data_IF_000109649311
#
_entry.id   IF_000109649311
#
_cell.length_a   1.000
_cell.length_b   1.000
_cell.length_c   1.000
_cell.angle_alpha   90.00
_cell.angle_beta   90.00
_cell.angle_gamma   90.00
#
_symmetry.space_group_name_H-M   'P 1'
#
loop_
_entity.id
_entity.type
_entity.pdbx_description
1 polymer ?
#
# COMPACT_ATOMS: atom_id res chain seq x y z
N UNK A 1 -15.76 22.28 20.13
CA UNK A 1 -15.57 20.63 19.75
C UNK A 1 -14.15 20.63 20.06
N UNK A 2 -13.82 19.92 21.63
CA UNK A 2 -12.53 19.12 22.02
C UNK A 2 -12.12 18.28 21.69
N UNK A 3 -11.34 17.90 20.62
CA UNK A 3 -10.65 16.64 20.45
C UNK A 3 -9.92 15.85 22.00
N UNK A 4 -10.40 15.33 22.60
CA UNK A 4 -9.92 14.31 23.82
C UNK A 4 -8.93 12.80 23.23
N UNK A 5 -9.01 13.28 21.95
CA UNK A 5 -8.11 12.08 21.50
C UNK A 5 -6.88 11.51 21.82
N UNK A 6 -6.22 12.44 22.77
CA UNK A 6 -4.69 12.54 22.26
C UNK A 6 -4.15 11.44 23.36
N UNK A 7 -4.78 11.42 24.75
CA UNK A 7 -4.52 10.18 25.60
C UNK A 7 -4.86 8.79 25.31
N UNK A 8 -5.79 8.27 24.61
CA UNK A 8 -6.72 7.32 24.46
C UNK A 8 -5.72 7.12 22.96
N UNK A 9 -5.51 7.65 21.96
CA UNK A 9 -5.22 6.87 20.88
C UNK A 9 -3.88 6.92 20.91
N UNK A 10 -2.71 7.68 21.98
CA UNK A 10 -1.34 7.34 22.50
C UNK A 10 -1.33 6.14 23.62
N UNK A 11 -2.17 5.65 24.09
CA UNK A 11 -2.32 4.51 24.75
C UNK A 11 -2.64 3.19 23.95
N UNK A 12 -3.39 3.43 22.79
CA UNK A 12 -3.44 2.39 21.33
C UNK A 12 -1.86 2.31 20.95
N UNK A 13 -1.41 3.55 20.61
CA UNK A 13 -0.29 3.48 20.09
C UNK A 13 0.97 2.48 20.83
N UNK A 14 1.29 2.75 21.87
CA UNK A 14 1.92 2.21 22.88
C UNK A 14 1.65 0.52 23.06
N UNK A 15 0.31 0.34 23.12
CA UNK A 15 0.46 -1.36 23.41
C UNK A 15 0.50 -1.86 21.70
N UNK A 16 -0.06 -1.11 20.92
CA UNK A 16 0.15 -1.86 19.22
C UNK A 16 1.90 -1.80 19.32
N UNK A 17 2.80 -0.93 19.74
CA UNK A 17 4.33 -0.83 19.36
C UNK A 17 5.28 -2.07 20.57
N UNK A 18 4.42 -2.56 21.28
CA UNK A 18 4.67 -2.91 22.26
C UNK A 18 4.10 -4.66 21.77
N UNK A 19 2.77 -4.77 21.43
CA UNK A 19 2.98 -6.24 21.14
C UNK A 19 3.84 -6.36 19.58
N UNK A 20 4.40 -5.20 19.21
CA UNK A 20 4.94 -5.72 17.71
C UNK A 20 6.70 -6.44 18.58
N UNK A 21 6.65 -6.11 19.46
CA UNK A 21 7.75 -7.10 20.12
C UNK A 21 9.35 -6.45 19.15
N UNK A 22 9.57 -5.17 19.01
CA UNK A 22 10.71 -4.63 18.23
C UNK A 22 10.60 -5.17 16.56
N UNK A 23 11.79 -5.90 15.68
CA UNK A 23 11.59 -6.09 14.56
C UNK A 23 10.82 -7.40 13.86
N UNK A 24 10.53 -8.25 15.33
CA UNK A 24 9.52 -9.23 15.40
C UNK A 24 8.15 -9.33 14.30
N UNK A 25 7.49 -8.59 14.93
CA UNK A 25 6.01 -7.85 14.43
C UNK A 25 6.02 -7.41 13.27
N UNK A 26 5.07 -7.64 12.61
CA UNK A 26 4.65 -7.28 10.94
C UNK A 26 3.31 -6.66 11.41
N UNK A 27 3.47 -4.87 10.64
CA UNK A 27 2.21 -4.23 10.58
C UNK A 27 2.00 -4.14 8.94
N UNK A 28 0.97 -4.25 8.53
CA UNK A 28 0.43 -3.57 7.43
C UNK A 28 0.25 -2.16 7.40
N UNK A 29 0.95 -1.55 6.64
CA UNK A 29 1.01 -0.38 6.59
C UNK A 29 0.50 0.21 5.08
N UNK A 30 -0.26 1.21 4.84
CA UNK A 30 -0.48 1.78 3.57
C UNK A 30 0.47 3.05 3.64
N UNK A 31 0.63 3.55 2.08
CA UNK A 31 1.48 4.82 2.03
C UNK A 31 -0.08 5.74 2.14
N UNK A 32 -0.31 6.68 2.96
CA UNK A 32 -0.84 7.78 3.70
C UNK A 32 -0.71 8.75 2.39
N UNK A 33 0.35 8.94 1.64
CA UNK A 33 0.07 9.92 0.37
C UNK A 33 -0.55 9.74 -0.63
N UNK A 34 -0.96 8.03 -0.80
CA UNK A 34 -1.47 7.91 -2.08
C UNK A 34 -2.37 6.36 -1.66
N UNK A 35 -3.69 6.81 -1.22
CA UNK A 35 -5.02 6.08 -0.25
C UNK A 35 -5.41 5.25 -1.25
N UNK A 36 -6.06 5.96 -2.70
CA UNK A 36 -6.40 5.63 -3.70
C UNK A 36 -5.91 6.11 -5.22
N UNK A 37 -6.03 4.99 -6.24
CA UNK A 37 -5.57 5.49 -7.29
C UNK A 37 -6.43 6.84 -7.50
N UNK A 38 -6.01 7.52 -8.83
CA UNK A 38 -6.47 8.60 -9.55
C UNK A 38 -6.89 8.25 -10.86
N UNK A 39 -5.99 7.38 -11.75
CA UNK A 39 -6.71 6.87 -12.82
C UNK A 39 -8.44 6.77 -12.48
N UNK A 40 -8.59 6.51 -14.33
CA UNK A 40 -9.97 6.61 -13.96
C UNK A 40 -10.85 5.24 -13.46
N UNK A 41 -9.84 3.88 -13.44
CA UNK A 41 -10.18 2.51 -13.45
C UNK A 41 -11.73 2.42 -13.66
N UNK A 42 -12.00 2.66 -15.08
CA UNK A 42 -13.58 2.68 -15.77
C UNK A 42 -13.53 1.07 -15.91
N UNK A 43 -14.93 0.54 -15.74
CA UNK A 43 -14.83 -0.71 -16.19
C UNK A 43 -15.16 -1.74 -14.27
N UNK A 44 -14.79 -2.57 -13.92
CA UNK A 44 -14.12 -3.87 -13.38
C UNK A 44 -12.93 -4.66 -13.61
N UNK A 45 -12.12 -3.53 -13.12
CA UNK A 45 -10.94 -4.11 -13.53
C UNK A 45 -10.29 -5.65 -12.66
N UNK A 46 -10.03 -6.44 -13.23
CA UNK A 46 -9.49 -7.63 -12.79
C UNK A 46 -7.73 -7.72 -12.84
N UNK A 47 -7.24 -8.42 -12.05
CA UNK A 47 -5.97 -8.69 -12.43
C UNK A 47 -5.99 -10.10 -13.31
N UNK A 48 -5.24 -10.37 -14.29
CA UNK A 48 -5.56 -11.31 -15.41
C UNK A 48 -3.75 -12.32 -14.85
N UNK A 49 -2.63 -11.41 -15.19
CA UNK A 49 -1.36 -12.30 -15.23
C UNK A 49 -0.51 -10.96 -14.80
N UNK A 50 0.86 -11.91 -14.59
CA UNK A 50 1.64 -10.34 -13.91
C UNK A 50 3.11 -11.08 -14.28
N UNK A 51 4.49 -10.62 -14.08
CA UNK A 51 5.53 -11.30 -14.88
C UNK A 51 6.59 -9.91 -14.69
N UNK A 52 7.81 -10.13 -13.88
CA UNK A 52 8.86 -9.21 -13.93
C UNK A 52 8.29 -8.01 -13.48
N UNK A 53 8.17 -6.88 -14.30
CA UNK A 53 8.22 -5.46 -14.14
C UNK A 53 6.62 -5.05 -14.96
N UNK A 54 5.53 -6.09 -15.42
CA UNK A 54 4.76 -6.35 -16.10
C UNK A 54 3.39 -6.45 -15.51
N UNK A 55 2.35 -5.76 -15.18
CA UNK A 55 0.89 -6.48 -15.00
C UNK A 55 0.56 -6.25 -16.34
N UNK A 56 -0.45 -7.54 -16.77
CA UNK A 56 -1.64 -7.42 -17.34
C UNK A 56 -3.20 -7.30 -17.22
N UNK A 57 -4.06 -6.49 -16.53
CA UNK A 57 -5.19 -6.22 -16.60
C UNK A 57 -6.53 -6.31 -17.62
N UNK A 58 -7.42 -6.68 -17.04
CA UNK A 58 -8.88 -6.89 -18.23
C UNK A 58 -9.78 -6.18 -17.30
N UNK A 59 -10.89 -6.02 -18.19
CA UNK A 59 -12.43 -5.50 -17.69
C UNK A 59 -12.05 -4.13 -17.50
N UNK A 60 -11.49 -3.06 -17.87
CA UNK A 60 -11.21 -2.12 -18.27
C UNK A 60 -12.74 -1.69 -18.93
N UNK A 61 -13.37 -0.34 -19.50
CA UNK A 61 -13.91 -0.31 -20.18
C UNK A 61 -13.04 0.36 -21.51
N UNK A 62 -13.73 -0.73 -23.26
CA UNK A 62 -12.91 -0.53 -24.15
C UNK A 62 -12.29 1.04 -24.80
N UNK A 63 -11.44 0.99 -24.97
CA UNK A 63 -10.62 2.48 -24.79
C UNK A 63 -10.74 3.56 -24.44
N UNK A 64 -10.73 3.15 -23.14
CA UNK A 64 -10.72 4.48 -21.78
C UNK A 64 -9.31 4.75 -21.78
N UNK A 65 -9.03 6.38 -22.09
CA UNK A 65 -7.95 6.99 -21.72
C UNK A 65 -7.83 6.72 -20.31
N UNK A 66 -6.44 6.65 -19.75
CA UNK A 66 -5.97 7.19 -18.80
C UNK A 66 -6.63 6.53 -17.25
N UNK A 67 -6.63 5.28 -17.07
CA UNK A 67 -7.58 3.77 -16.41
C UNK A 67 -6.62 3.65 -15.68
N UNK A 68 -5.04 3.71 -15.58
CA UNK A 68 -4.02 3.95 -14.31
C UNK A 68 -3.21 5.53 -15.11
N UNK A 69 -2.88 6.11 -13.69
CA UNK A 69 -1.76 7.00 -13.99
C UNK A 69 -0.09 6.91 -13.52
N UNK A 70 0.38 7.38 -13.74
CA UNK A 70 1.94 6.75 -13.15
C UNK A 70 1.91 7.82 -11.77
N UNK A 71 2.47 6.42 -10.77
CA UNK A 71 1.93 6.65 -9.71
C UNK A 71 1.18 6.39 -8.67
N UNK A 72 -0.02 5.66 -9.40
CA UNK A 72 -0.81 4.79 -8.60
C UNK A 72 -0.85 4.01 -7.92
N UNK A 73 -0.73 3.41 -6.61
CA UNK A 73 -1.13 2.24 -6.16
C UNK A 73 -1.60 1.48 -6.60
N UNK A 74 -1.12 0.21 -6.94
CA UNK A 74 -1.77 -1.31 -6.78
C UNK A 74 -1.23 -2.34 -6.22
N UNK A 75 -1.97 -3.33 -5.83
CA UNK A 75 -1.89 -4.39 -4.97
C UNK A 75 -2.41 -6.09 -5.89
N UNK A 76 -1.26 -6.63 -5.73
CA UNK A 76 -1.22 -8.05 -6.33
C UNK A 76 -1.93 -8.70 -5.06
N UNK A 77 -1.33 -8.80 -3.89
CA UNK A 77 -1.04 -9.55 -2.51
C UNK A 77 -1.47 -8.70 -1.14
N UNK A 78 -2.18 -9.21 -0.52
CA UNK A 78 -1.71 -8.54 1.01
C UNK A 78 -0.50 -8.53 1.26
N UNK A 79 -0.10 -7.15 1.51
CA UNK A 79 1.39 -7.25 2.18
C UNK A 79 2.57 -6.31 1.19
N UNK A 80 1.81 -6.67 -0.30
CA UNK A 80 2.95 -6.37 -1.28
C UNK A 80 1.71 -5.15 -2.31
N UNK A 81 2.54 -3.93 -2.33
CA UNK A 81 2.27 -3.10 -3.05
C UNK A 81 3.43 -2.78 -3.89
N UNK A 82 2.59 -2.31 -5.26
CA UNK A 82 3.72 -1.69 -6.74
C UNK A 82 2.81 -0.17 -6.70
N UNK A 83 4.14 0.35 -7.76
CA UNK A 83 3.59 1.81 -8.06
C UNK A 83 3.29 1.76 -9.58
N UNK A 84 2.78 2.27 -10.82
CA UNK A 84 2.52 2.29 -12.09
C UNK A 84 3.55 3.37 -12.06
N UNK A 85 4.27 2.62 -13.68
CA UNK A 85 5.88 4.02 -13.34
C UNK A 85 5.12 4.89 -14.56
N UNK A 86 4.27 4.17 -15.18
CA UNK A 86 3.85 5.44 -16.47
C UNK A 86 2.30 5.17 -16.61
N UNK A 87 1.73 6.50 -17.13
CA UNK A 87 0.19 6.39 -17.41
C UNK A 87 -0.40 5.60 -18.47
N UNK A 88 -1.43 4.99 -18.09
CA UNK A 88 -2.04 3.58 -18.90
C UNK A 88 -3.44 4.07 -19.75
N UNK A 89 -3.89 3.19 -20.95
CA UNK A 89 -4.84 3.22 -21.63
C UNK A 89 -5.31 1.95 -21.44
N UNK A 90 -6.49 1.42 -21.59
CA UNK A 90 -7.23 0.81 -22.05
C UNK A 90 -6.89 0.50 -23.69
N UNK A 91 -7.38 -0.89 -24.08
CA UNK A 91 -7.14 -1.38 -25.46
C UNK A 91 -8.34 -1.45 -26.15
N UNK A 92 -8.76 -1.87 -27.24
CA UNK A 92 -10.05 -1.45 -27.66
C UNK A 92 -10.93 -3.02 -27.37
N UNK A 93 -10.51 -4.11 -26.20
CA UNK A 93 -10.92 -4.91 -25.60
C UNK A 93 -11.07 -4.70 -24.35
N UNK A 94 -10.92 -4.06 -24.02
CA UNK A 94 -10.11 -3.47 -22.38
C UNK A 94 -9.34 -4.15 -21.41
N UNK A 95 -8.66 -4.58 -22.35
CA UNK A 95 -7.07 -4.88 -21.50
C UNK A 95 -6.16 -3.60 -21.49
N UNK A 96 -5.09 -3.54 -20.46
CA UNK A 96 -4.17 -2.41 -20.59
C UNK A 96 -3.45 -3.68 -19.71
N UNK A 97 -1.90 -3.09 -20.52
CA UNK A 97 -0.39 -3.84 -19.91
C UNK A 97 0.27 -2.41 -18.90
N UNK A 98 0.56 -2.88 -17.85
CA UNK A 98 0.42 -1.84 -17.06
C UNK A 98 2.17 -2.56 -15.86
N UNK A 99 3.06 -1.34 -16.86
CA UNK A 99 4.38 -1.52 -16.33
C UNK A 99 4.69 -0.76 -14.58
N UNK A 100 5.16 -1.87 -13.99
CA UNK A 100 5.39 -1.48 -12.34
C UNK A 100 6.62 -1.57 -11.94
N UNK A 101 6.91 -0.68 -10.52
CA UNK A 101 8.02 -1.23 -9.94
C UNK A 101 7.58 -1.28 -8.35
N UNK A 102 8.04 -1.55 -7.20
CA UNK A 102 9.43 -2.73 -7.95
C UNK A 102 8.95 -3.85 -9.15
N UNK A 103 9.65 -4.81 -9.17
CA UNK A 103 9.24 -6.22 -10.05
C UNK A 103 8.93 -6.80 -9.01
N UNK A 104 7.62 -7.58 -9.49
CA UNK A 104 6.92 -8.95 -9.10
C UNK A 104 8.64 -10.01 -9.00
N UNK A 105 8.00 -10.12 -7.99
CA UNK A 105 9.48 -11.97 -7.42
C UNK A 105 8.97 -13.00 -7.82
N UNK A 106 7.22 -13.44 -7.87
CA UNK A 106 6.64 -14.38 -8.56
C UNK A 106 5.81 -14.02 -9.34
N UNK A 107 5.37 -14.86 -10.12
CA UNK A 107 4.38 -14.96 -11.32
C UNK A 107 2.99 -14.63 -10.66
N UNK A 108 2.75 -13.56 -11.06
CA UNK A 108 0.93 -13.71 -9.92
C UNK A 108 0.38 -13.99 -11.90
N UNK A 109 -1.21 -15.13 -11.21
CA UNK A 109 -2.14 -15.80 -12.21
C UNK A 109 -3.38 -14.43 -11.95
N UNK A 110 -4.75 -14.73 -12.31
CA UNK A 110 -5.90 -14.07 -12.03
C UNK A 110 -6.22 -13.66 -10.87
N UNK A 111 -6.48 -13.04 -10.25
CA UNK A 111 -7.00 -11.95 -9.22
C UNK A 111 -7.20 -11.13 -8.60
N UNK A 112 -7.88 -10.49 -7.29
CA UNK A 112 -8.35 -8.95 -7.19
C UNK A 112 -7.37 -8.24 -7.32
N UNK A 113 -7.89 -6.99 -7.97
CA UNK A 113 -6.81 -5.89 -7.96
C UNK A 113 -7.61 -5.11 -6.74
N UNK A 114 -6.17 -4.86 -6.10
CA UNK A 114 -6.52 -3.39 -4.99
C UNK A 114 -5.67 -2.32 -5.75
N UNK A 115 -6.61 -1.67 -5.40
CA UNK A 115 -6.03 -0.08 -6.07
C UNK A 115 -6.60 1.37 -4.70
N UNK A 116 -7.28 0.75 -3.90
CA UNK A 116 -7.47 1.50 -2.69
C UNK A 116 -6.88 0.74 -1.12
N UNK A 117 -6.58 2.24 -0.27
CA UNK A 117 -5.36 1.54 0.55
C UNK A 117 -4.48 0.44 0.78
N UNK A 118 -3.76 0.60 -0.52
CA UNK A 118 -2.39 -0.58 -0.72
C UNK A 118 -1.78 -0.46 0.82
N UNK A 119 -1.62 -1.76 1.02
CA UNK A 119 -0.55 -2.07 2.14
C UNK A 119 0.32 -3.13 1.79
N UNK A 120 1.33 -2.44 2.75
CA UNK A 120 3.13 -2.81 2.89
C UNK A 120 3.06 -3.67 4.24
N UNK A 121 3.77 -4.75 3.70
CA UNK A 121 4.30 -5.41 5.51
C UNK A 121 4.94 -4.72 5.69
N UNK A 122 5.26 -4.13 6.81
CA UNK A 122 6.28 -3.57 7.69
C UNK A 122 6.97 -4.26 8.60
N UNK A 123 7.92 -4.26 9.60
CA UNK A 123 8.25 -4.64 10.30
C UNK A 123 9.35 -3.46 11.05
N UNK A 124 9.21 -3.22 12.67
CA UNK A 124 10.17 -1.92 12.95
C UNK A 124 11.68 -2.31 12.91
N UNK A 125 12.65 -1.14 12.17
CA UNK A 125 13.64 -1.51 11.77
C UNK A 125 14.92 -2.04 13.32
N UNK A 126 14.10 -1.57 14.75
CA UNK A 126 15.18 -1.76 15.86
C UNK A 126 13.97 -2.04 16.94
N UNK A 127 14.81 -2.62 18.36
CA UNK A 127 13.55 -2.13 19.41
C UNK A 127 13.40 -1.16 20.08
N UNK A 128 14.22 -0.25 20.27
CA UNK A 128 14.17 0.66 21.17
C UNK A 128 13.27 1.78 20.08
N UNK A 129 13.11 1.73 18.83
CA UNK A 129 11.95 2.93 18.14
C UNK A 129 10.48 3.09 19.10
N UNK A 130 10.44 2.09 19.98
CA UNK A 130 8.83 2.29 20.73
C UNK A 130 8.94 3.26 21.79
N UNK A 131 10.06 3.86 22.16
CA UNK A 131 10.29 4.90 22.79
C UNK A 131 9.44 6.01 22.99
N UNK A 132 8.77 6.53 23.83
CA UNK A 132 7.59 7.51 23.37
C UNK A 132 8.11 8.16 24.92
N UNK A 133 9.19 9.41 24.20
CA UNK A 133 9.20 10.44 25.93
C UNK A 133 8.24 11.29 26.20
N UNK A 134 7.45 11.09 26.94
CA UNK A 134 6.30 12.30 27.11
C UNK A 134 7.05 13.82 27.41
N UNK A 135 7.08 14.15 26.87
CA UNK A 135 7.50 15.65 27.05
C UNK A 135 6.10 16.68 27.50
N UNK A 136 6.16 17.72 28.59
CA UNK A 136 5.12 18.33 29.01
C UNK A 136 4.08 18.95 28.03
N UNK A 137 4.33 18.44 26.78
CA UNK A 137 3.58 19.54 25.68
C UNK A 137 2.65 18.08 25.17
N UNK A 138 1.25 19.21 25.02
CA UNK A 138 -0.29 18.60 25.28
C UNK A 138 -0.16 17.45 24.21
N UNK A 139 0.82 16.40 22.97
CA UNK A 139 0.73 15.86 22.21
C UNK A 139 2.05 14.86 22.31
N UNK A 140 1.35 13.32 22.23
CA UNK A 140 2.35 12.48 22.34
C UNK A 140 2.96 12.54 20.37
N UNK A 141 4.33 11.90 20.33
CA UNK A 141 4.82 12.13 18.87
C UNK A 141 5.61 10.94 18.72
N UNK A 142 4.95 10.06 17.80
CA UNK A 142 5.76 9.14 17.60
C UNK A 142 6.50 8.67 16.40
N UNK A 143 7.59 8.35 16.53
CA UNK A 143 9.07 8.23 14.53
C UNK A 143 9.34 7.19 15.17
N UNK A 144 8.76 6.68 13.60
CA UNK A 144 8.99 5.27 13.66
C UNK A 144 9.92 4.71 12.73
N UNK A 145 10.92 4.30 12.20
CA UNK A 145 11.66 3.38 11.49
C UNK A 145 11.19 2.27 10.83
N UNK A 146 10.18 1.93 9.81
CA UNK A 146 9.56 0.72 8.90
C UNK A 146 10.79 0.59 8.23
N UNK A 147 10.66 -1.00 7.86
CA UNK A 147 11.06 -1.79 6.97
C UNK A 147 9.96 -2.05 6.10
N UNK A 148 9.86 -2.86 4.69
CA UNK A 148 9.82 -3.16 4.03
C UNK A 148 9.91 -4.79 4.48
N UNK A 149 9.13 -6.27 4.78
CA UNK A 149 9.46 -7.08 4.58
C UNK A 149 8.19 -7.77 3.80
N UNK A 150 9.44 -8.81 2.70
CA UNK A 150 8.94 -9.48 2.02
C UNK A 150 7.95 -10.54 2.26
N UNK A 151 6.75 -10.64 2.01
CA UNK A 151 6.29 -12.30 2.00
C UNK A 151 7.07 -13.44 1.68
N UNK A 152 6.97 -14.71 2.48
CA UNK A 152 7.69 -15.56 2.33
C UNK A 152 7.14 -16.29 0.98
#
# INVERSE_FOLDING_TARGET
MSLTRNASDSRRMDALLAALHGPVGRIYMPDFRRLAAKGSLAGDPQLVSGTGTTLTLSGFTPNAPGVLLAGDMIQTAPGRAHMVVQNVNADADGNASVPIAPRLREAVTTGDLITTNCRVLMRLQDDDQASNPTDNRLHSAFELQLSEVLPE
#
